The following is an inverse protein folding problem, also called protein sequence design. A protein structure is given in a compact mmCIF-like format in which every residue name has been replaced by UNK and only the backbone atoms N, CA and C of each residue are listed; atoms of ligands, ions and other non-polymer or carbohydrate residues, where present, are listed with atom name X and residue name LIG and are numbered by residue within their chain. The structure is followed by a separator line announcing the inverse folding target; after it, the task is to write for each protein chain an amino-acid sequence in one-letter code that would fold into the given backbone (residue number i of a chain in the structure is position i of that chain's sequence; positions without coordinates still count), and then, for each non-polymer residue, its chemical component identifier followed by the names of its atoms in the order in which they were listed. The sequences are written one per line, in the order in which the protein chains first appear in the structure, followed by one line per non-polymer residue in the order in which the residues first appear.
data_IF_298368194069
#
_entry.id   IF_298368194069
#
_cell.length_a   1.000
_cell.length_b   1.000
_cell.length_c   1.000
_cell.angle_alpha   90.00
_cell.angle_beta   90.00
_cell.angle_gamma   90.00
#
_symmetry.space_group_name_H-M   'P 1'
#
loop_
_entity.id
_entity.type
_entity.pdbx_description
1 polymer ?
#
# COMPACT_ATOMS: atom_id res chain seq x y z
N UNK A 1 5.86 16.92 8.89
CA UNK A 1 5.06 16.12 9.30
C UNK A 1 4.32 14.94 8.17
N UNK A 2 4.28 13.47 8.15
CA UNK A 2 4.39 12.41 7.25
C UNK A 2 2.62 12.29 7.40
N UNK A 3 1.72 11.85 6.68
CA UNK A 3 0.55 11.07 6.96
C UNK A 3 0.57 9.42 6.10
N UNK A 4 1.01 8.68 6.90
CA UNK A 4 1.31 7.31 6.66
C UNK A 4 -0.04 6.62 6.62
N UNK A 5 -0.32 5.50 5.71
CA UNK A 5 -1.00 4.28 5.42
C UNK A 5 -0.41 3.16 4.66
N UNK A 6 -1.53 2.15 5.11
CA UNK A 6 -1.23 0.96 4.07
C UNK A 6 -2.60 0.78 3.27
N UNK A 7 -2.14 0.34 1.43
CA UNK A 7 -3.21 -0.11 1.04
C UNK A 7 -2.86 -1.41 0.53
N UNK A 8 -4.07 -2.32 0.08
CA UNK A 8 -3.78 -3.82 -0.29
C UNK A 8 -5.03 -3.54 -2.09
N UNK A 9 -3.74 -4.46 -2.75
CA UNK A 9 -3.91 -4.44 -4.06
C UNK A 9 -4.26 -5.83 -4.79
N UNK A 10 -5.31 -5.93 -5.37
CA UNK A 10 -5.78 -7.33 -5.73
C UNK A 10 -5.24 -7.31 -7.37
N UNK A 11 -4.70 -8.37 -7.40
CA UNK A 11 -4.78 -8.96 -8.93
C UNK A 11 -5.42 -9.04 -9.70
N UNK A 12 -6.99 -9.33 -9.24
CA UNK A 12 -8.36 -9.14 -9.93
C UNK A 12 -8.97 -7.84 -10.16
N UNK A 13 -9.68 -7.74 -10.97
CA UNK A 13 -10.25 -6.62 -11.69
C UNK A 13 -11.38 -6.16 -10.67
N UNK A 14 -11.57 -5.11 -9.46
CA UNK A 14 -12.72 -4.32 -8.76
C UNK A 14 -13.86 -4.15 -9.73
N UNK A 15 -14.64 -4.72 -9.44
CA UNK A 15 -16.05 -4.08 -10.23
C UNK A 15 -16.04 -2.49 -10.10
N UNK A 16 -16.62 -1.58 -10.73
CA UNK A 16 -16.49 -0.19 -10.57
C UNK A 16 -18.00 -0.10 -11.34
N UNK A 17 -18.38 1.16 -11.10
CA UNK A 17 -19.63 1.70 -11.19
C UNK A 17 -18.66 2.64 -12.58
N UNK A 18 -19.58 2.74 -13.76
CA UNK A 18 -19.36 3.42 -14.40
C UNK A 18 -20.03 3.96 -15.74
N UNK A 19 -20.02 4.70 -16.27
CA UNK A 19 -21.37 5.15 -17.06
C UNK A 19 -20.90 4.40 -18.82
N UNK A 20 -22.11 3.55 -19.16
CA UNK A 20 -22.43 2.41 -20.27
C UNK A 20 -23.88 2.79 -21.26
N UNK A 21 -23.41 2.64 -22.25
CA UNK A 21 -24.71 2.72 -23.38
C UNK A 21 -25.74 1.78 -22.74
N UNK A 22 -26.90 1.79 -22.83
CA UNK A 22 -27.81 1.08 -22.31
C UNK A 22 -27.95 0.21 -22.81
N UNK A 23 -27.29 -0.38 -24.13
CA UNK A 23 -27.26 -1.25 -24.58
C UNK A 23 -26.12 -2.69 -24.55
N UNK A 24 -25.03 -1.66 -23.75
CA UNK A 24 -23.79 -2.40 -23.53
C UNK A 24 -23.67 -3.08 -22.21
N UNK A 25 -23.77 -3.82 -21.52
CA UNK A 25 -23.24 -4.47 -20.58
C UNK A 25 -21.55 -4.47 -20.27
N UNK A 26 -21.28 -4.29 -19.23
CA UNK A 26 -20.12 -4.23 -19.06
C UNK A 26 -19.57 -4.93 -18.98
N UNK A 27 -18.72 -5.46 -19.83
CA UNK A 27 -17.69 -6.61 -20.01
C UNK A 27 -16.82 -6.41 -19.41
N UNK A 28 -16.23 -7.09 -17.91
CA UNK A 28 -14.89 -7.27 -17.37
C UNK A 28 -14.25 -8.10 -18.21
N UNK A 29 -12.61 -8.34 -18.65
CA UNK A 29 -12.52 -8.84 -19.69
C UNK A 29 -11.53 -9.91 -18.56
N UNK A 30 -12.23 -10.58 -17.21
CA UNK A 30 -11.96 -11.33 -16.51
C UNK A 30 -12.26 -12.76 -17.54
N UNK A 31 -11.44 -13.57 -17.70
CA UNK A 31 -11.84 -14.86 -17.94
C UNK A 31 -12.51 -15.48 -16.08
N UNK A 32 -13.73 -15.83 -16.08
CA UNK A 32 -14.15 -16.28 -14.76
C UNK A 32 -12.82 -17.45 -14.28
N UNK A 33 -12.09 -17.35 -13.01
CA UNK A 33 -11.34 -18.33 -12.61
C UNK A 33 -12.36 -19.40 -12.58
N UNK A 34 -11.66 -20.73 -12.99
CA UNK A 34 -12.21 -21.89 -12.58
C UNK A 34 -12.10 -22.13 -10.70
N UNK A 35 -13.38 -23.08 -10.78
CA UNK A 35 -13.15 -23.63 -9.15
C UNK A 35 -11.79 -23.90 -8.62
N UNK A 36 -11.11 -24.91 -9.44
CA UNK A 36 -9.72 -25.21 -9.71
C UNK A 36 -8.87 -24.38 -9.04
N UNK A 37 -8.70 -23.27 -9.88
CA UNK A 37 -7.81 -22.01 -10.07
C UNK A 37 -8.00 -21.32 -8.62
N UNK A 38 -9.50 -20.88 -8.34
CA UNK A 38 -9.98 -20.59 -6.91
C UNK A 38 -9.54 -21.21 -5.99
N UNK A 39 -9.08 -22.60 -5.67
CA UNK A 39 -9.02 -23.60 -4.49
C UNK A 39 -7.48 -24.00 -4.54
N UNK A 40 -6.82 -23.75 -5.88
CA UNK A 40 -5.35 -23.86 -6.03
C UNK A 40 -4.64 -22.59 -5.43
N UNK A 41 -5.43 -21.29 -5.34
CA UNK A 41 -4.83 -19.87 -5.18
C UNK A 41 -5.15 -19.84 -3.43
N UNK A 42 -6.06 -20.55 -2.79
CA UNK A 42 -6.70 -20.93 -1.12
C UNK A 42 -5.61 -21.38 -0.71
N UNK A 43 -5.39 -22.80 -1.22
CA UNK A 43 -4.25 -24.25 -1.16
C UNK A 43 -2.77 -23.24 -1.12
N UNK A 44 -2.24 -22.42 -1.90
CA UNK A 44 -1.62 -21.36 -2.12
C UNK A 44 -1.47 -20.45 -0.66
N UNK A 45 -2.72 -19.85 -0.53
CA UNK A 45 -2.75 -18.95 0.72
C UNK A 45 -2.50 -20.01 1.88
N UNK A 46 -2.83 -20.79 1.91
CA UNK A 46 -2.30 -21.68 3.07
C UNK A 46 -0.87 -21.75 3.13
N UNK A 47 -0.27 -22.47 2.65
CA UNK A 47 1.10 -22.78 2.21
C UNK A 47 1.91 -21.42 2.05
N UNK A 48 1.27 -20.23 1.45
CA UNK A 48 2.63 -19.30 1.76
C UNK A 48 2.81 -18.61 2.66
N UNK A 49 1.66 -18.32 3.86
CA UNK A 49 1.65 -18.50 5.18
C UNK A 49 2.24 -19.30 6.25
N UNK A 50 2.92 -20.59 5.49
CA UNK A 50 4.00 -21.29 6.14
C UNK A 50 5.34 -21.10 5.84
N UNK A 51 5.89 -20.34 4.51
CA UNK A 51 7.32 -20.71 3.91
C UNK A 51 7.42 -19.76 3.28
N UNK A 52 8.44 -19.03 4.16
CA UNK A 52 9.33 -18.28 3.35
C UNK A 52 8.84 -17.10 3.33
N UNK A 53 10.26 -16.21 3.61
CA UNK A 53 10.35 -14.18 3.76
C UNK A 53 10.94 -13.98 2.30
N UNK A 54 10.86 -14.29 1.48
CA UNK A 54 11.72 -14.32 0.06
C UNK A 54 10.42 -13.77 -0.79
N UNK A 55 10.86 -13.13 -1.70
CA UNK A 55 10.36 -12.59 -2.74
C UNK A 55 9.92 -13.75 -3.54
N UNK A 56 10.36 -14.94 -3.84
CA UNK A 56 9.82 -15.43 -4.22
C UNK A 56 8.26 -16.24 -4.02
N UNK A 57 7.41 -15.62 -3.22
CA UNK A 57 6.29 -15.21 -2.41
C UNK A 57 5.68 -14.32 -3.42
N UNK A 58 5.80 -13.32 -3.36
CA UNK A 58 5.10 -12.68 -4.64
C UNK A 58 4.27 -12.90 -6.38
N UNK A 59 5.16 -13.95 -6.39
CA UNK A 59 4.84 -15.09 -7.71
C UNK A 59 3.21 -15.84 -7.56
N UNK A 60 3.05 -15.98 -6.35
CA UNK A 60 2.09 -17.29 -6.13
C UNK A 60 1.07 -16.58 -5.16
N UNK A 61 1.30 -15.30 -4.85
CA UNK A 61 -0.49 -14.70 -3.73
C UNK A 61 -1.34 -14.37 -4.85
N UNK A 62 -2.64 -13.56 -4.44
CA UNK A 62 -3.57 -13.34 -4.93
C UNK A 62 -3.75 -11.28 -4.73
N UNK A 63 -2.58 -10.68 -3.50
CA UNK A 63 -3.15 -9.61 -3.60
C UNK A 63 -0.93 -8.89 -2.82
N UNK A 64 -0.99 -7.76 -3.30
CA UNK A 64 0.18 -7.00 -2.77
C UNK A 64 -0.10 -5.83 -1.88
N UNK A 65 0.76 -5.60 -0.72
CA UNK A 65 0.93 -4.36 0.12
C UNK A 65 1.46 -3.39 -0.32
N UNK A 66 1.40 -2.12 -0.64
CA UNK A 66 1.41 -0.91 -0.36
C UNK A 66 1.65 -0.63 1.14
N UNK A 67 2.79 0.44 1.59
CA UNK A 67 2.93 0.98 2.45
C UNK A 67 3.36 2.49 2.18
N UNK A 68 2.60 3.25 2.29
CA UNK A 68 3.19 4.70 2.24
C UNK A 68 2.85 5.82 3.32
N UNK A 69 3.71 6.97 2.80
CA UNK A 69 3.47 8.20 3.30
C UNK A 69 3.21 9.60 2.79
N UNK A 70 2.62 10.37 3.00
CA UNK A 70 2.86 11.59 1.93
C UNK A 70 3.16 12.82 3.02
N UNK A 71 4.05 13.71 2.42
CA UNK A 71 4.69 15.00 3.57
C UNK A 71 3.75 15.99 3.22
N UNK A 72 3.67 16.55 4.19
CA UNK A 72 2.09 17.58 4.50
C UNK A 72 2.90 18.71 3.78
N UNK A 73 2.64 19.47 3.24
CA UNK A 73 3.04 20.94 2.19
C UNK A 73 3.79 20.41 1.16
N UNK A 74 4.19 19.31 0.65
CA UNK A 74 5.05 19.49 -0.16
C UNK A 74 4.67 18.24 -1.57
N UNK A 75 3.62 17.30 -0.59
CA UNK A 75 2.59 16.35 -1.05
C UNK A 75 3.66 15.35 -2.06
N UNK A 76 4.93 15.28 -1.48
CA UNK A 76 5.67 14.23 -1.66
C UNK A 76 5.75 12.83 -1.41
N UNK A 77 5.71 11.48 -1.98
CA UNK A 77 5.08 10.09 -1.58
C UNK A 77 5.97 9.35 -1.54
N UNK A 78 6.57 8.61 -0.07
CA UNK A 78 7.26 7.80 0.33
C UNK A 78 6.73 6.78 -0.02
N UNK A 79 6.69 5.40 -0.66
CA UNK A 79 6.38 4.13 -0.55
C UNK A 79 7.34 2.99 -0.34
N UNK A 80 6.81 1.69 -0.25
CA UNK A 80 7.39 0.61 0.03
C UNK A 80 5.71 -0.48 -0.60
N UNK A 81 6.64 -1.46 -1.51
CA UNK A 81 5.53 -2.69 -1.92
C UNK A 81 6.22 -3.73 -1.18
N UNK A 82 5.18 -4.20 -0.53
CA UNK A 82 5.67 -5.40 0.37
C UNK A 82 4.62 -6.48 -0.25
N UNK A 83 5.03 -8.01 0.33
CA UNK A 83 4.24 -9.00 0.01
C UNK A 83 3.07 -9.24 1.17
N UNK A 84 3.11 -8.66 1.99
CA UNK A 84 2.18 -8.37 3.08
C UNK A 84 2.68 -7.10 4.18
N UNK A 85 1.69 -7.00 4.79
CA UNK A 85 2.02 -5.71 6.01
C UNK A 85 2.43 -6.27 7.12
N UNK A 86 3.20 -5.72 8.25
CA UNK A 86 3.45 -6.61 9.56
C UNK A 86 4.75 -5.76 9.93
N UNK A 87 4.67 -5.54 11.41
CA UNK A 87 5.63 -4.50 12.06
C UNK A 87 7.34 -4.84 11.35
N UNK A 88 7.68 -6.01 11.00
CA UNK A 88 9.25 -5.83 10.31
C UNK A 88 9.27 -5.40 9.03
N UNK A 89 8.23 -5.13 8.30
CA UNK A 89 8.08 -4.34 6.79
C UNK A 89 7.68 -2.51 7.17
N UNK A 90 7.18 -2.59 8.19
CA UNK A 90 7.00 -1.32 8.94
C UNK A 90 8.10 -1.00 9.67
N UNK A 91 8.73 -1.67 10.50
CA UNK A 91 10.51 -1.43 11.08
C UNK A 91 11.38 -0.48 9.42
N UNK A 92 11.52 -1.41 8.63
CA UNK A 92 12.36 -1.66 7.22
C UNK A 92 11.49 -0.09 6.57
N UNK A 93 10.09 0.11 6.59
CA UNK A 93 9.71 1.59 5.96
C UNK A 93 10.52 2.48 6.36
N UNK A 94 10.35 2.76 8.13
CA UNK A 94 10.93 3.61 8.86
C UNK A 94 12.13 4.42 8.60
N UNK A 95 13.11 2.83 8.62
CA UNK A 95 14.55 3.05 8.25
C UNK A 95 14.73 3.54 7.26
N UNK A 96 14.33 3.38 5.71
CA UNK A 96 13.74 4.03 4.26
C UNK A 96 13.57 5.29 4.75
N UNK A 97 12.57 5.48 5.29
CA UNK A 97 11.93 7.34 5.38
C UNK A 97 12.74 8.06 6.34
N UNK A 98 13.54 7.22 7.22
CA UNK A 98 14.25 8.64 7.84
C UNK A 98 15.72 8.79 7.30
N UNK A 99 16.42 7.48 6.35
CA UNK A 99 17.47 7.75 6.09
C UNK A 99 17.37 9.08 4.57
N UNK A 100 16.39 9.08 4.48
CA UNK A 100 15.60 10.61 3.39
C UNK A 100 16.15 11.79 4.14
N UNK A 101 15.50 11.49 5.52
CA UNK A 101 15.34 12.73 6.50
C UNK A 101 16.75 12.95 7.01
N UNK A 102 17.53 12.15 7.23
CA UNK A 102 19.05 12.09 7.92
C UNK A 102 19.92 13.25 8.26
N UNK A 103 19.71 14.42 7.08
CA UNK A 103 20.26 15.68 7.28
C UNK A 103 19.20 16.65 7.73
N UNK A 104 17.59 16.30 7.82
CA UNK A 104 17.21 17.20 8.72
C UNK A 104 17.44 17.40 10.32
N UNK A 105 17.46 18.80 10.83
CA UNK A 105 17.75 19.03 12.37
C UNK A 105 16.22 18.57 13.20
N UNK A 106 14.92 18.91 12.18
CA UNK A 106 13.59 19.14 12.80
C UNK A 106 13.23 17.09 12.60
N UNK A 107 12.81 16.95 13.73
CA UNK A 107 12.17 16.21 14.25
C UNK A 107 11.00 15.62 13.15
N UNK A 108 10.68 14.10 12.80
CA UNK A 108 9.82 13.61 11.65
C UNK A 108 9.03 12.93 12.48
N UNK A 109 7.36 13.63 12.49
CA UNK A 109 6.43 13.17 13.22
C UNK A 109 6.02 12.08 12.45
N UNK A 110 5.22 11.24 12.27
CA UNK A 110 4.58 10.32 11.19
C UNK A 110 2.99 10.11 12.03
N UNK A 111 2.23 10.55 11.45
CA UNK A 111 0.89 10.68 11.40
C UNK A 111 0.23 9.36 11.36
N UNK A 112 -0.19 8.33 12.20
CA UNK A 112 -0.39 6.52 11.56
C UNK A 112 -1.77 6.82 12.57
N UNK A 113 -3.03 6.01 11.98
CA UNK A 113 -3.96 5.00 12.39
C UNK A 113 -3.67 4.34 13.84
N UNK A 114 -4.14 4.04 14.95
CA UNK A 114 -4.12 2.76 15.79
C UNK A 114 -4.38 1.10 15.67
N UNK A 115 -3.44 0.94 14.61
CA UNK A 115 -2.97 -0.49 13.85
C UNK A 115 -2.97 -1.27 14.89
N UNK A 116 -2.82 -2.12 15.54
CA UNK A 116 -2.16 -3.14 16.14
C UNK A 116 -0.81 -3.31 15.72
N UNK A 117 -0.22 -2.76 14.31
CA UNK A 117 1.33 -2.86 13.83
C UNK A 117 1.68 -2.01 14.19
N UNK A 118 1.13 -0.63 14.15
CA UNK A 118 1.89 0.31 15.11
C UNK A 118 2.46 0.52 16.72
N UNK A 119 1.47 -0.75 17.33
CA UNK A 119 1.95 -0.35 18.59
C UNK A 119 2.73 -1.89 18.64
N UNK A 120 3.20 -2.72 17.74
CA UNK A 120 3.85 -3.78 18.01
C UNK A 120 5.21 -3.25 18.94
N UNK A 121 5.30 -4.29 19.67
CA UNK A 121 6.96 -4.16 20.48
C UNK A 121 8.39 -4.16 19.53
N UNK A 122 7.94 -4.99 18.50
CA UNK A 122 8.67 -5.05 17.49
C UNK A 122 10.00 -3.76 16.92
N UNK A 123 9.00 -2.93 16.88
CA UNK A 123 9.19 -1.39 16.75
C UNK A 123 9.78 -0.67 17.76
N UNK A 124 9.91 -1.02 19.48
CA UNK A 124 10.52 -0.24 20.18
C UNK A 124 12.23 -0.25 20.19
N UNK A 125 12.27 -0.81 19.69
CA UNK A 125 14.12 -0.58 19.13
C UNK A 125 14.02 0.19 18.59
N UNK A 126 13.60 0.47 17.48
CA UNK A 126 13.42 1.42 16.04
C UNK A 126 13.30 2.87 16.24
N UNK A 127 12.23 2.77 17.50
CA UNK A 127 11.73 4.12 18.06
C UNK A 127 12.81 4.56 18.97
N UNK A 128 13.59 3.75 20.03
CA UNK A 128 14.72 4.08 20.82
C UNK A 128 16.23 4.65 20.16
N UNK A 129 15.95 3.93 18.83
CA UNK A 129 17.17 4.03 18.24
C UNK A 129 16.96 5.91 17.15
N UNK A 130 15.48 5.82 17.17
CA UNK A 130 15.27 7.77 16.60
C UNK A 130 14.77 8.52 17.32
N UNK A 131 14.92 8.25 18.21
CA UNK A 131 14.97 9.07 19.66
C UNK A 131 14.75 10.46 19.66
N UNK A 132 13.77 11.37 19.69
CA UNK A 132 14.22 12.77 19.33
C UNK A 132 14.32 13.27 17.97
N UNK A 133 14.32 12.21 16.84
CA UNK A 133 14.30 12.48 15.49
C UNK A 133 13.00 11.95 14.81
N UNK A 134 12.42 11.28 15.88
CA UNK A 134 10.73 10.37 15.12
C UNK A 134 10.19 10.17 15.92
N UNK A 135 8.51 10.40 16.13
CA UNK A 135 8.01 9.87 16.55
C UNK A 135 6.42 9.46 15.78
N UNK A 136 5.72 8.79 16.19
CA UNK A 136 4.34 8.40 16.13
C UNK A 136 3.65 9.48 16.59
N UNK A 137 2.39 9.88 15.63
CA UNK A 137 1.13 10.53 16.06
C UNK A 137 -0.10 10.50 16.17
N UNK A 138 -0.55 9.51 17.03
CA UNK A 138 -2.31 8.54 16.83
C UNK A 138 -2.98 9.14 16.33
N UNK A 139 -3.77 9.34 15.39
CA UNK A 139 -4.87 9.60 14.79
C UNK A 139 -5.97 8.93 15.83
N UNK A 140 -7.19 9.86 16.11
CA UNK A 140 -8.11 9.29 16.92
C UNK A 140 -8.61 8.08 16.38
N UNK A 141 -9.40 7.13 17.16
CA UNK A 141 -9.72 5.72 17.14
C UNK A 141 -11.01 6.05 15.71
N UNK A 142 -11.01 5.48 14.74
CA UNK A 142 -12.14 5.45 13.03
C UNK A 142 -12.50 6.91 12.88
N UNK A 143 -11.19 7.54 13.08
CA UNK A 143 -11.15 8.49 12.06
C UNK A 143 -10.19 8.66 10.46
N UNK A 144 -9.42 7.33 10.73
CA UNK A 144 -8.33 7.83 9.56
C UNK A 144 -8.73 7.85 8.23
N UNK A 145 -9.73 7.14 7.74
CA UNK A 145 -10.23 7.04 6.70
C UNK A 145 -10.88 8.89 6.14
N UNK A 146 -11.58 9.54 7.17
CA UNK A 146 -11.56 10.83 6.93
C UNK A 146 -10.51 11.86 7.08
N UNK A 147 -9.69 11.81 8.39
CA UNK A 147 -8.41 12.30 8.60
C UNK A 147 -7.09 12.23 7.98
N UNK A 148 -6.76 11.41 7.37
CA UNK A 148 -5.82 10.90 6.54
C UNK A 148 -5.76 11.22 4.42
N UNK A 149 -4.79 12.19 4.89
CA UNK A 149 -5.26 12.92 3.32
C UNK A 149 -4.71 11.73 2.29
N UNK A 150 -3.67 10.57 2.49
CA UNK A 150 -3.44 9.68 2.13
C UNK A 150 -4.18 8.44 1.17
N UNK A 151 -5.37 9.08 2.06
CA UNK A 151 -6.42 7.75 1.66
C UNK A 151 -7.06 8.17 0.03
N UNK A 152 -6.86 9.33 0.18
CA UNK A 152 -7.27 10.00 -1.62
C UNK A 152 -6.77 9.52 -2.63
N UNK A 153 -5.28 9.36 -2.35
CA UNK A 153 -4.16 9.17 -3.29
C UNK A 153 -4.31 7.39 -3.42
N UNK A 154 -4.62 6.66 -2.26
CA UNK A 154 -4.65 5.37 -2.57
C UNK A 154 -5.60 5.05 -3.76
N UNK A 155 -7.04 5.93 -3.48
CA UNK A 155 -8.05 5.77 -4.28
C UNK A 155 -7.87 6.09 -5.73
N UNK A 156 -7.11 7.18 -6.13
CA UNK A 156 -6.92 7.33 -7.80
C UNK A 156 -5.23 6.39 -7.70
N UNK A 157 -4.93 6.06 -6.81
CA UNK A 157 -3.70 4.81 -7.57
C UNK A 157 -4.67 3.68 -8.02
N UNK A 158 -4.77 3.11 -6.99
CA UNK A 158 -5.72 1.80 -7.09
C UNK A 158 -6.31 1.81 -8.49
N UNK A 159 -7.24 3.11 -8.83
CA UNK A 159 -8.23 3.24 -10.47
C UNK A 159 -6.72 2.97 -11.36
N UNK A 160 -5.51 3.91 -11.16
CA UNK A 160 -4.63 3.73 -11.99
C UNK A 160 -4.03 2.26 -12.51
N UNK A 161 -3.99 1.59 -11.47
CA UNK A 161 -3.26 0.41 -11.51
C UNK A 161 -4.21 -0.65 -12.38
N UNK A 162 -5.66 -0.81 -11.61
CA UNK A 162 -6.57 -1.97 -11.42
C UNK A 162 -7.59 -2.02 -12.43
N UNK A 163 -8.06 -0.16 -12.89
CA UNK A 163 -9.46 -0.12 -13.41
C UNK A 163 -9.81 -1.30 -14.65
N UNK A 164 -10.42 -1.97 -14.27
CA UNK A 164 -11.29 -2.80 -15.58
C UNK A 164 -9.41 -4.17 -16.07
N UNK A 165 -8.82 -4.26 -14.86
CA UNK A 165 -7.90 -5.14 -15.63
C UNK A 165 -7.54 -6.22 -14.56
N UNK A 166 -7.15 -7.02 -14.97
CA UNK A 166 -6.47 -8.58 -14.29
C UNK A 166 -5.43 -8.91 -14.57
N UNK A 167 -4.40 -9.22 -14.08
CA UNK A 167 -3.20 -8.97 -13.63
C UNK A 167 -2.96 -10.79 -13.65
N UNK A 168 -2.26 -11.74 -14.76
CA UNK A 168 -2.03 -12.73 -14.84
C UNK A 168 -0.74 -13.41 -13.53
N UNK A 169 -0.20 -12.44 -12.96
CA UNK A 169 0.48 -12.72 -12.01
C UNK A 169 0.76 -11.75 -10.87
N UNK A 170 1.48 -11.98 -9.95
CA UNK A 170 1.55 -11.21 -8.81
C UNK A 170 2.31 -9.88 -9.34
N UNK A 171 3.70 -10.35 -10.38
CA UNK A 171 4.87 -10.12 -11.07
C UNK A 171 4.47 -8.39 -11.59
N UNK A 172 3.42 -8.94 -12.33
CA UNK A 172 2.79 -8.02 -13.64
C UNK A 172 1.90 -6.96 -12.54
N UNK A 173 1.01 -7.51 -11.15
CA UNK A 173 0.77 -6.49 -10.35
C UNK A 173 1.95 -5.26 -9.72
N UNK A 174 2.68 -6.03 -9.21
CA UNK A 174 3.86 -5.49 -8.99
C UNK A 174 4.74 -3.86 -10.02
N UNK A 175 4.56 -4.66 -11.02
CA UNK A 175 5.17 -3.87 -12.18
C UNK A 175 4.41 -2.68 -12.46
N UNK A 176 3.31 -2.67 -12.95
CA UNK A 176 2.54 -2.36 -12.54
C UNK A 176 1.91 -0.78 -11.60
N UNK A 177 2.30 -1.33 -10.44
CA UNK A 177 1.86 -1.04 -8.84
C UNK A 177 3.53 0.36 -8.97
N UNK A 178 4.57 -0.38 -9.34
CA UNK A 178 6.09 0.21 -9.40
C UNK A 178 5.93 1.41 -10.50
N UNK A 179 5.26 0.99 -11.50
CA UNK A 179 5.14 2.34 -12.81
C UNK A 179 3.89 3.36 -12.50
N UNK A 180 3.02 3.57 -12.05
CA UNK A 180 1.95 4.05 -11.62
C UNK A 180 2.78 4.89 -10.06
N UNK A 181 3.54 4.43 -9.41
CA UNK A 181 3.81 5.26 -8.50
C UNK A 181 5.00 6.17 -8.69
N UNK A 182 6.15 5.77 -9.52
CA UNK A 182 7.27 6.32 -10.22
C UNK A 182 6.86 7.62 -11.17
N UNK A 183 5.63 6.99 -11.76
CA UNK A 183 5.10 7.81 -12.90
C UNK A 183 4.28 9.62 -11.64
N UNK A 184 3.67 8.96 -10.64
CA UNK A 184 3.24 10.09 -10.03
C UNK A 184 4.26 10.79 -8.96
N UNK A 185 5.38 10.28 -9.29
CA UNK A 185 6.61 11.35 -8.48
C UNK A 185 6.78 12.26 -9.39
N UNK A 186 7.01 11.73 -10.87
CA UNK A 186 7.41 12.69 -11.75
C UNK A 186 6.39 13.52 -12.56
N UNK A 187 5.32 13.05 -12.06
CA UNK A 187 3.75 14.01 -12.69
C UNK A 187 2.68 13.53 -11.59
N UNK A 188 2.17 14.40 -10.41
CA UNK A 188 1.49 13.82 -9.65
C UNK A 188 -0.08 13.41 -10.21
N UNK A 189 -0.35 12.40 -10.15
CA UNK A 189 -1.74 12.45 -10.58
C UNK A 189 -2.79 12.02 -9.66
N UNK A 190 -3.00 13.08 -8.23
CA UNK A 190 -3.05 13.33 -6.97
C UNK A 190 -3.14 14.44 -6.65
N UNK A 191 -3.77 15.47 -6.45
CA UNK A 191 -3.37 16.45 -5.85
C UNK A 191 -3.52 16.68 -3.98
N UNK A 192 -3.30 16.89 -3.44
CA UNK A 192 -3.06 16.56 -1.92
C UNK A 192 -4.04 18.19 -1.97
N UNK A 193 -5.36 17.96 -1.15
CA UNK A 193 -5.63 19.01 -0.33
C UNK A 193 -5.70 19.25 1.16
N UNK A 194 -4.79 20.62 1.52
CA UNK A 194 -4.12 20.15 3.07
C UNK A 194 -5.54 21.09 4.12
#
# INVERSE_FOLDING_TARGET
MLYEDETILWRFALPRAGWWHTAQRARLSTRPMSQSQIKRDEACKRQAWVRSRSWSRITSGVLLSVIGAVQYGTAKVFYKIVPHFDAQELRQYIHQVMATFRKTEKEVVMVVDRSGIHRAHKLDATLDHYRGKFRFHFLPAHCGHHLNPIEGFWRVMKDAIGAGRCFGDLHQLYQRTRRVLMAHQERPIYAFRW
#
